data_IF_750923051174
#
_entry.id   IF_750923051174
#
_cell.length_a   1.000
_cell.length_b   1.000
_cell.length_c   1.000
_cell.angle_alpha   90.00
_cell.angle_beta   90.00
_cell.angle_gamma   90.00
#
_symmetry.space_group_name_H-M   'P 1'
#
loop_
_entity.id
_entity.type
_entity.pdbx_description
1 polymer ?
#
# COMPACT_ATOMS: atom_id res chain seq x y z
N UNK A 1 -16.59 -23.64 -13.66
CA UNK A 1 -16.24 -22.91 -12.35
C UNK A 1 -16.58 -21.56 -12.26
N UNK A 2 -16.96 -20.70 -11.47
CA UNK A 2 -17.35 -19.29 -11.25
C UNK A 2 -15.89 -18.45 -10.78
N UNK A 3 -15.48 -17.48 -11.10
CA UNK A 3 -14.48 -16.85 -10.28
C UNK A 3 -14.96 -15.09 -9.80
N UNK A 4 -15.48 -15.24 -8.56
CA UNK A 4 -16.30 -14.01 -8.18
C UNK A 4 -14.86 -13.08 -7.16
N UNK A 5 -14.93 -11.89 -7.87
CA UNK A 5 -14.56 -10.86 -7.56
C UNK A 5 -12.78 -10.72 -7.42
N UNK A 6 -12.00 -12.38 -8.89
CA UNK A 6 -11.28 -12.37 -8.68
C UNK A 6 -10.33 -12.70 -7.26
N UNK A 7 -11.10 -13.26 -6.56
CA UNK A 7 -10.70 -14.06 -5.35
C UNK A 7 -11.46 -15.25 -4.61
N UNK A 8 -12.52 -15.27 -4.90
CA UNK A 8 -13.40 -16.83 -4.63
C UNK A 8 -13.84 -17.64 -5.26
N UNK A 9 -13.18 -18.48 -5.81
CA UNK A 9 -13.44 -19.36 -6.80
C UNK A 9 -14.39 -20.72 -6.39
N UNK A 10 -15.66 -20.53 -7.03
CA UNK A 10 -16.67 -21.61 -6.78
C UNK A 10 -16.80 -22.43 -8.09
N UNK A 11 -17.41 -23.80 -7.73
CA UNK A 11 -17.92 -24.97 -8.36
C UNK A 11 -19.11 -24.56 -8.55
N UNK A 12 -19.47 -25.28 -9.97
CA UNK A 12 -21.04 -24.85 -10.31
C UNK A 12 -21.64 -26.70 -10.19
N UNK A 13 -22.40 -26.76 -8.70
CA UNK A 13 -22.74 -28.26 -8.81
C UNK A 13 -23.79 -28.32 -9.89
N UNK A 14 -24.83 -27.62 -9.85
CA UNK A 14 -26.15 -27.49 -10.64
C UNK A 14 -26.48 -26.19 -11.01
N UNK A 15 -28.23 -26.32 -11.81
CA UNK A 15 -28.30 -25.23 -12.66
C UNK A 15 -29.60 -25.47 -12.79
N UNK A 16 -30.83 -25.03 -12.10
CA UNK A 16 -32.26 -25.08 -11.81
C UNK A 16 -32.91 -24.03 -12.31
N UNK A 17 -34.23 -24.06 -13.08
CA UNK A 17 -34.74 -23.77 -13.31
C UNK A 17 -36.29 -23.33 -13.24
N UNK A 18 -36.23 -22.27 -12.62
CA UNK A 18 -37.86 -21.84 -11.78
C UNK A 18 -38.70 -20.86 -12.70
N UNK A 19 -40.27 -21.02 -13.04
CA UNK A 19 -40.88 -20.18 -13.36
C UNK A 19 -40.92 -18.91 -12.64
N UNK A 20 -40.74 -19.00 -11.31
CA UNK A 20 -40.85 -17.91 -10.14
C UNK A 20 -39.34 -17.41 -9.65
N UNK A 21 -39.30 -16.64 -8.65
CA UNK A 21 -38.85 -16.07 -7.42
C UNK A 21 -39.10 -16.94 -6.36
N UNK A 22 -40.38 -16.75 -6.13
CA UNK A 22 -41.48 -17.54 -5.00
C UNK A 22 -41.16 -18.81 -4.98
N UNK A 23 -41.12 -19.40 -6.05
CA UNK A 23 -41.20 -21.00 -6.60
C UNK A 23 -39.47 -21.45 -6.52
N UNK A 24 -38.75 -20.41 -6.91
CA UNK A 24 -37.01 -20.94 -6.34
C UNK A 24 -36.91 -20.71 -5.13
N UNK A 25 -37.13 -19.74 -3.84
CA UNK A 25 -37.15 -19.44 -3.01
C UNK A 25 -38.21 -20.61 -1.82
N UNK A 26 -39.35 -21.13 -2.80
CA UNK A 26 -39.44 -22.53 -1.89
C UNK A 26 -39.49 -23.87 -2.13
N UNK A 27 -38.58 -24.08 -3.27
CA UNK A 27 -37.76 -25.53 -3.87
C UNK A 27 -36.25 -25.29 -3.27
N UNK A 28 -35.35 -24.22 -3.08
CA UNK A 28 -34.27 -23.96 -2.25
C UNK A 28 -34.57 -23.21 -1.25
N UNK A 29 -33.45 -23.86 -0.04
CA UNK A 29 -33.62 -23.27 1.26
C UNK A 29 -33.13 -21.58 0.74
N UNK A 30 -34.07 -20.84 1.38
CA UNK A 30 -33.66 -19.12 1.28
C UNK A 30 -32.86 -18.91 2.55
N UNK A 31 -32.57 -19.66 3.48
CA UNK A 31 -31.39 -19.04 3.93
C UNK A 31 -29.89 -19.14 3.65
N UNK A 32 -30.17 -20.78 2.46
CA UNK A 32 -28.95 -20.57 1.46
C UNK A 32 -28.94 -19.30 0.65
N UNK A 33 -29.98 -19.15 -0.27
CA UNK A 33 -30.34 -18.13 -1.41
C UNK A 33 -29.64 -16.60 -0.97
N UNK A 34 -30.51 -16.35 0.29
CA UNK A 34 -30.25 -14.78 0.89
C UNK A 34 -30.18 -15.32 2.52
N UNK A 35 -28.81 -15.45 2.77
CA UNK A 35 -28.66 -15.55 4.16
C UNK A 35 -28.94 -14.10 4.72
N UNK A 36 -29.87 -14.51 6.14
CA UNK A 36 -30.08 -13.45 7.25
C UNK A 36 -31.49 -12.95 6.62
N UNK A 37 -32.06 -13.58 5.94
CA UNK A 37 -33.89 -13.49 5.28
C UNK A 37 -34.79 -14.48 6.01
N UNK A 38 -35.53 -14.02 6.41
CA UNK A 38 -36.25 -14.78 7.43
C UNK A 38 -37.25 -16.11 6.71
N UNK A 39 -38.26 -14.94 5.63
CA UNK A 39 -39.50 -15.41 4.82
C UNK A 39 -39.02 -15.39 3.05
N UNK A 40 -40.01 -15.71 2.93
CA UNK A 40 -40.54 -15.58 1.53
C UNK A 40 -40.71 -14.48 0.74
N UNK A 41 -41.43 -13.74 1.35
CA UNK A 41 -41.95 -12.40 1.21
C UNK A 41 -40.79 -11.20 1.36
N UNK A 42 -40.20 -11.75 2.55
CA UNK A 42 -38.88 -10.39 2.47
C UNK A 42 -37.71 -10.92 1.58
N UNK A 43 -37.49 -12.23 0.70
CA UNK A 43 -36.76 -12.27 0.16
C UNK A 43 -36.84 -12.30 -1.60
N UNK A 44 -38.24 -11.96 -1.72
CA UNK A 44 -38.96 -11.52 -2.80
C UNK A 44 -38.96 -10.02 -3.20
N UNK A 45 -39.20 -9.12 -1.99
CA UNK A 45 -39.13 -7.65 -1.87
C UNK A 45 -37.89 -7.50 -1.82
N UNK A 46 -36.59 -8.66 -1.23
CA UNK A 46 -34.88 -7.99 -1.82
C UNK A 46 -34.78 -8.64 -3.49
N UNK A 47 -35.44 -9.24 -4.10
CA UNK A 47 -35.21 -9.61 -5.49
C UNK A 47 -35.85 -8.45 -6.34
N UNK A 48 -37.03 -8.04 -5.98
CA UNK A 48 -37.43 -7.01 -6.59
C UNK A 48 -36.79 -5.64 -6.71
N UNK A 49 -35.92 -5.19 -5.65
CA UNK A 49 -35.01 -3.55 -5.85
C UNK A 49 -34.30 -4.10 -7.30
N UNK A 50 -34.30 -5.36 -8.33
CA UNK A 50 -33.62 -5.56 -9.59
C UNK A 50 -33.80 -5.77 -10.36
N UNK A 51 -35.24 -6.88 -10.12
CA UNK A 51 -36.07 -7.14 -11.57
C UNK A 51 -37.12 -6.77 -11.13
N UNK A 52 -37.87 -6.38 -12.02
CA UNK A 52 -39.36 -6.37 -12.43
C UNK A 52 -39.94 -7.82 -12.55
N UNK A 53 -41.47 -7.46 -12.69
CA UNK A 53 -42.22 -9.46 -12.88
C UNK A 53 -42.13 -9.07 -14.46
N UNK A 54 -42.19 -8.29 -14.84
CA UNK A 54 -42.25 -8.03 -16.45
C UNK A 54 -41.28 -9.08 -16.93
N UNK A 55 -39.55 -8.96 -16.32
CA UNK A 55 -38.43 -9.41 -16.64
C UNK A 55 -38.26 -10.77 -15.96
N UNK A 56 -38.81 -10.82 -15.17
CA UNK A 56 -39.14 -12.41 -14.48
C UNK A 56 -40.30 -13.44 -15.14
N UNK A 57 -41.44 -12.77 -15.41
CA UNK A 57 -41.94 -13.65 -16.17
C UNK A 57 -41.64 -13.77 -18.30
N UNK A 58 -40.67 -12.88 -18.28
CA UNK A 58 -39.79 -12.92 -19.48
C UNK A 58 -38.72 -13.79 -19.68
N UNK A 59 -38.04 -14.15 -19.08
CA UNK A 59 -37.01 -14.85 -18.76
C UNK A 59 -36.93 -15.81 -18.13
N UNK A 60 -37.86 -15.74 -17.09
CA UNK A 60 -37.89 -16.98 -15.72
C UNK A 60 -37.04 -16.85 -14.73
N UNK A 61 -36.42 -17.75 -13.67
CA UNK A 61 -35.81 -17.35 -12.73
C UNK A 61 -34.43 -18.89 -13.02
N UNK A 62 -33.30 -18.73 -12.49
CA UNK A 62 -32.40 -19.30 -12.51
C UNK A 62 -31.54 -19.67 -11.58
N UNK A 63 -31.62 -20.87 -10.76
CA UNK A 63 -30.75 -20.94 -9.11
C UNK A 63 -29.64 -21.50 -9.66
N UNK A 64 -28.60 -21.19 -9.80
CA UNK A 64 -27.13 -21.31 -9.63
C UNK A 64 -26.87 -21.88 -8.36
N UNK A 65 -26.68 -23.52 -8.26
CA UNK A 65 -26.01 -24.00 -7.27
C UNK A 65 -24.68 -24.11 -7.21
N UNK A 66 -24.08 -23.58 -5.59
CA UNK A 66 -22.61 -23.74 -5.99
C UNK A 66 -21.61 -23.87 -4.66
N UNK A 67 -20.53 -24.47 -4.75
CA UNK A 67 -20.29 -24.83 -4.08
C UNK A 67 -18.55 -24.50 -3.72
N UNK A 68 -18.24 -24.23 -2.62
CA UNK A 68 -16.08 -23.61 -2.27
C UNK A 68 -15.88 -24.47 -2.71
N UNK A 69 -14.91 -24.27 -3.46
CA UNK A 69 -13.68 -25.39 -3.73
C UNK A 69 -13.13 -25.60 -3.14
N UNK A 70 -12.23 -26.56 -2.34
CA UNK A 70 -11.23 -26.49 -1.21
C UNK A 70 -9.52 -25.97 -1.27
N UNK A 71 -9.71 -25.49 -2.44
CA UNK A 71 -8.46 -24.51 -3.20
C UNK A 71 -8.96 -23.16 -3.13
N UNK A 72 -9.00 -22.31 -2.22
CA UNK A 72 -8.92 -20.99 -2.63
C UNK A 72 -7.97 -19.92 -3.11
N UNK A 73 -8.09 -19.29 -3.79
CA UNK A 73 -6.40 -18.29 -4.71
C UNK A 73 -5.86 -17.70 -3.43
N UNK A 74 -6.65 -17.65 -2.23
CA UNK A 74 -6.53 -17.09 -0.99
C UNK A 74 -5.64 -17.80 -0.01
N UNK A 75 -6.10 -19.07 -0.21
CA UNK A 75 -5.24 -20.15 1.09
C UNK A 75 -3.86 -20.48 -0.23
N UNK A 76 -3.70 -20.83 -1.01
CA UNK A 76 -2.48 -21.01 -2.19
C UNK A 76 -1.23 -19.53 -1.77
N UNK A 77 -2.00 -18.40 -2.01
CA UNK A 77 -1.13 -17.30 -1.68
C UNK A 77 -1.16 -17.22 -0.08
N UNK A 78 -1.77 -17.49 1.07
CA UNK A 78 -0.91 -17.72 1.94
C UNK A 78 -0.01 -18.84 2.48
N UNK A 79 -0.15 -19.59 1.88
CA UNK A 79 1.02 -20.88 2.14
C UNK A 79 1.95 -20.43 1.20
N UNK A 80 2.56 -19.78 -0.11
CA UNK A 80 3.29 -19.33 -1.19
C UNK A 80 3.78 -17.80 0.33
N UNK A 81 3.34 -17.17 0.57
CA UNK A 81 3.84 -16.16 1.24
C UNK A 81 4.40 -16.59 2.65
N UNK A 82 3.99 -17.62 3.58
CA UNK A 82 4.41 -18.67 4.70
C UNK A 82 5.81 -19.02 4.76
N UNK A 83 5.99 -20.05 3.18
CA UNK A 83 6.72 -20.33 2.63
C UNK A 83 7.95 -19.80 2.08
N UNK A 84 7.85 -18.63 1.65
CA UNK A 84 8.79 -17.42 1.74
C UNK A 84 9.19 -16.73 2.73
N UNK A 85 8.83 -17.04 3.92
CA UNK A 85 9.41 -16.70 5.24
C UNK A 85 9.02 -15.16 4.60
N UNK A 86 9.94 -14.21 6.05
CA UNK A 86 9.64 -12.68 6.34
C UNK A 86 10.90 -12.70 4.96
N UNK A 87 12.20 -13.39 5.11
CA UNK A 87 13.13 -13.05 4.09
C UNK A 87 12.84 -12.62 2.66
N UNK A 88 12.04 -14.32 1.96
CA UNK A 88 11.47 -13.96 0.84
C UNK A 88 10.77 -12.81 0.37
N UNK A 89 9.73 -12.68 1.02
CA UNK A 89 8.69 -11.51 1.07
C UNK A 89 9.82 -9.83 0.86
N UNK A 90 10.54 -10.16 1.87
CA UNK A 90 11.63 -8.84 1.58
C UNK A 90 12.13 -8.66 0.22
N UNK A 91 12.89 -9.74 0.07
CA UNK A 91 13.68 -10.09 -1.37
C UNK A 91 12.48 -9.46 -2.57
N UNK A 92 11.49 -10.03 -2.58
CA UNK A 92 10.57 -10.02 -3.56
C UNK A 92 10.31 -8.42 -3.41
N UNK A 93 10.23 -7.61 -2.03
CA UNK A 93 9.80 -5.91 -2.12
C UNK A 93 11.32 -5.28 -2.57
N UNK A 94 12.36 -5.99 -2.95
CA UNK A 94 13.32 -5.39 -3.06
C UNK A 94 14.19 -4.52 -1.69
N UNK A 95 13.87 -5.50 -0.71
CA UNK A 95 14.79 -4.74 -0.03
C UNK A 95 16.03 -5.55 0.04
N UNK A 96 17.20 -5.27 0.11
CA UNK A 96 18.54 -5.37 0.84
C UNK A 96 18.54 -6.13 1.65
N UNK A 97 19.99 -7.27 2.19
CA UNK A 97 20.12 -7.55 3.30
C UNK A 97 21.58 -7.75 3.23
N UNK A 98 21.79 -6.63 4.10
CA UNK A 98 23.06 -6.19 4.82
C UNK A 98 23.55 -6.55 6.05
N UNK A 99 24.72 -6.59 6.61
CA UNK A 99 24.95 -6.37 8.12
C UNK A 99 24.05 -5.37 8.86
N UNK A 100 23.22 -6.29 10.18
CA UNK A 100 22.38 -4.96 10.74
C UNK A 100 20.98 -5.04 10.01
N UNK A 101 20.47 -5.63 8.69
CA UNK A 101 18.91 -5.45 8.69
C UNK A 101 18.38 -6.50 9.72
N UNK A 102 17.00 -6.05 9.53
CA UNK A 102 15.88 -6.26 10.35
C UNK A 102 15.10 -7.15 9.11
N UNK A 103 15.36 -8.40 9.91
CA UNK A 103 14.92 -10.11 9.05
C UNK A 103 13.31 -9.79 9.21
N UNK A 104 12.39 -9.26 10.07
CA UNK A 104 11.02 -9.99 10.90
C UNK A 104 10.23 -8.31 10.10
N UNK A 105 10.47 -7.49 9.18
CA UNK A 105 9.87 -6.15 8.78
C UNK A 105 9.94 -5.40 7.61
N UNK A 106 8.61 -5.44 7.40
CA UNK A 106 8.25 -5.03 5.80
C UNK A 106 8.63 -3.12 5.72
N UNK A 107 8.91 -2.87 4.71
CA UNK A 107 8.80 -0.91 4.01
C UNK A 107 7.75 -0.36 4.53
N UNK A 108 7.82 0.79 5.10
CA UNK A 108 6.26 1.36 5.40
C UNK A 108 6.01 1.51 4.34
N UNK A 109 4.38 1.63 4.26
CA UNK A 109 3.70 2.76 3.00
C UNK A 109 4.37 3.72 2.71
N UNK A 110 4.38 3.74 1.13
CA UNK A 110 4.63 5.10 0.42
C UNK A 110 3.85 6.42 1.03
N UNK A 111 2.90 6.37 0.79
CA UNK A 111 1.99 7.06 2.05
C UNK A 111 2.35 7.64 3.22
N UNK A 112 2.87 6.95 4.30
CA UNK A 112 3.32 6.91 5.47
C UNK A 112 4.61 7.52 5.55
N UNK A 113 5.07 7.47 4.95
CA UNK A 113 7.04 7.86 4.60
C UNK A 113 6.95 9.73 4.22
N UNK A 114 5.70 9.45 2.90
CA UNK A 114 5.55 10.88 2.40
C UNK A 114 4.39 11.90 3.50
N UNK A 115 3.63 11.46 4.21
CA UNK A 115 3.03 11.88 5.22
C UNK A 115 3.69 12.18 6.22
N UNK A 116 4.79 11.40 6.56
CA UNK A 116 5.75 11.99 8.04
C UNK A 116 6.71 13.03 7.21
N UNK A 117 7.12 13.24 5.71
CA UNK A 117 8.02 14.09 5.30
C UNK A 117 7.11 15.42 5.61
N UNK A 118 6.08 15.79 5.42
CA UNK A 118 5.07 16.84 5.20
C UNK A 118 4.63 17.12 6.46
N UNK A 119 4.87 16.61 7.19
CA UNK A 119 4.38 17.25 8.74
C UNK A 119 5.10 18.70 9.19
N UNK A 120 4.58 19.66 9.51
CA UNK A 120 5.05 20.60 9.65
C UNK A 120 6.26 20.57 10.85
N UNK A 121 7.23 21.46 10.47
CA UNK A 121 8.61 21.51 11.09
C UNK A 121 8.50 22.46 12.73
N UNK A 122 7.94 23.51 12.38
CA UNK A 122 7.86 24.36 13.57
C UNK A 122 5.94 24.77 13.65
N UNK A 123 5.33 23.68 13.71
CA UNK A 123 3.70 24.33 13.98
C UNK A 123 3.37 25.67 14.80
N UNK A 124 4.36 25.68 15.69
CA UNK A 124 3.52 27.10 16.98
C UNK A 124 4.04 27.72 16.32
N UNK A 125 5.05 28.21 14.99
CA UNK A 125 5.50 29.58 14.60
C UNK A 125 4.51 30.36 13.96
N UNK A 126 3.79 31.05 13.98
CA UNK A 126 2.81 31.77 13.34
C UNK A 126 3.32 32.18 12.16
N UNK A 127 2.48 31.49 10.97
CA UNK A 127 2.58 31.76 9.48
C UNK A 127 3.58 30.88 9.04
N UNK A 128 4.39 30.27 9.69
CA UNK A 128 5.44 29.03 8.99
C UNK A 128 4.44 27.97 8.27
N UNK A 129 4.87 27.35 7.61
CA UNK A 129 4.24 26.17 6.48
C UNK A 129 5.38 25.25 5.91
N UNK A 130 6.46 25.82 6.69
CA UNK A 130 7.62 24.93 6.19
C UNK A 130 7.57 23.40 7.17
N UNK A 131 8.07 22.63 6.08
CA UNK A 131 7.55 21.28 6.53
C UNK A 131 8.83 20.63 6.71
N UNK A 132 8.91 19.62 7.60
CA UNK A 132 10.26 18.35 8.51
C UNK A 132 11.48 18.40 6.62
N UNK A 133 10.37 18.03 5.45
CA UNK A 133 11.36 17.53 4.34
C UNK A 133 11.81 19.10 3.95
N UNK A 134 11.15 19.87 3.72
CA UNK A 134 11.59 20.80 3.30
C UNK A 134 12.46 21.79 3.67
N UNK A 135 12.98 21.57 5.52
CA UNK A 135 13.93 21.86 6.20
C UNK A 135 14.64 21.11 6.26
N UNK A 136 15.08 19.91 5.59
CA UNK A 136 15.75 19.23 5.74
C UNK A 136 16.50 19.09 4.39
N UNK A 137 15.53 19.59 3.39
CA UNK A 137 16.43 19.46 2.05
C UNK A 137 17.12 21.08 2.07
N UNK A 138 17.13 22.45 3.12
CA UNK A 138 17.27 23.16 3.38
C UNK A 138 19.38 22.97 3.83
N UNK A 139 19.22 22.16 4.57
CA UNK A 139 20.76 21.65 5.33
C UNK A 139 21.13 21.02 3.61
N UNK A 140 21.12 20.30 3.02
CA UNK A 140 21.95 20.05 1.75
C UNK A 140 22.16 20.27 0.56
N UNK A 141 21.16 21.64 0.23
CA UNK A 141 21.25 22.41 -0.85
C UNK A 141 22.63 23.25 -1.33
N UNK A 142 23.51 23.27 -0.48
CA UNK A 142 24.79 23.81 -0.35
C UNK A 142 25.92 22.63 -0.39
N UNK A 143 25.65 21.58 -0.46
CA UNK A 143 26.64 20.21 -0.01
C UNK A 143 27.11 19.69 -1.66
N UNK A 144 26.39 19.96 -2.54
CA UNK A 144 26.43 19.83 -3.85
C UNK A 144 26.49 20.40 -4.61
N UNK A 145 27.51 20.48 -5.42
CA UNK A 145 28.46 21.08 -6.19
C UNK A 145 27.31 21.36 -7.66
N UNK A 146 27.17 20.16 -7.85
CA UNK A 146 25.94 20.20 -9.35
C UNK A 146 24.77 20.41 -8.90
N UNK A 147 24.48 20.45 -7.79
CA UNK A 147 22.69 21.06 -7.78
C UNK A 147 21.82 20.04 -7.09
N UNK A 148 22.51 18.70 -7.04
CA UNK A 148 21.27 17.94 -6.98
C UNK A 148 20.25 18.19 -6.48
N UNK A 149 20.15 18.67 -4.97
CA UNK A 149 19.19 19.01 -4.13
C UNK A 149 18.08 20.33 -4.64
N UNK A 150 18.90 20.64 -5.56
CA UNK A 150 17.94 21.89 -6.41
C UNK A 150 18.47 23.26 -6.19
N UNK A 151 17.69 24.24 -6.36
CA UNK A 151 17.71 25.51 -5.72
C UNK A 151 16.83 26.33 -4.91
N UNK A 152 17.15 26.49 -3.24
CA UNK A 152 16.20 26.42 -1.97
C UNK A 152 15.56 27.82 -1.88
N UNK A 153 14.98 28.55 -2.41
CA UNK A 153 14.44 29.75 -2.76
C UNK A 153 12.86 29.93 -2.72
N UNK A 154 12.63 31.50 -2.50
CA UNK A 154 11.18 31.58 -2.28
C UNK A 154 10.48 31.34 -1.12
N UNK A 155 8.98 31.31 -1.00
CA UNK A 155 7.97 31.12 0.13
C UNK A 155 8.46 29.79 0.62
N UNK A 156 7.72 29.36 2.03
CA UNK A 156 7.82 27.76 2.50
C UNK A 156 6.84 27.04 1.38
N UNK A 157 5.51 27.74 0.64
CA UNK A 157 5.19 26.68 0.08
C UNK A 157 6.26 26.10 -1.66
N UNK A 158 6.93 27.06 -1.67
CA UNK A 158 7.75 26.89 -2.74
C UNK A 158 9.21 25.82 -2.34
N UNK A 159 9.31 26.35 -1.22
CA UNK A 159 10.49 25.14 -0.56
C UNK A 159 9.76 23.73 -0.37
N UNK A 160 8.46 23.63 0.08
CA UNK A 160 7.84 22.46 0.30
C UNK A 160 7.40 21.59 -1.38
N UNK A 161 7.20 22.53 -2.35
CA UNK A 161 7.25 22.13 -3.54
C UNK A 161 8.26 21.10 -3.97
N UNK A 162 9.45 22.15 -3.89
CA UNK A 162 10.64 21.36 -4.38
C UNK A 162 11.58 20.26 -3.75
N UNK A 163 10.86 20.33 -2.13
CA UNK A 163 11.41 19.09 -1.31
C UNK A 163 10.32 17.51 -1.46
N UNK A 164 9.16 18.01 -1.74
CA UNK A 164 7.98 17.08 -2.28
C UNK A 164 8.65 16.32 -3.38
N UNK A 165 9.40 17.07 -4.89
CA UNK A 165 9.47 17.23 -5.70
C UNK A 165 11.05 15.78 -6.15
N UNK A 166 11.57 16.67 -4.93
CA UNK A 166 12.95 15.53 -5.00
C UNK A 166 12.74 14.42 -4.36
N UNK A 167 12.12 14.39 -2.99
CA UNK A 167 11.13 13.04 -2.11
C UNK A 167 10.48 12.33 -3.16
N UNK A 168 10.19 12.36 -4.06
CA UNK A 168 8.94 11.89 -5.23
C UNK A 168 10.05 11.17 -5.97
N UNK A 169 11.07 11.57 -6.25
CA UNK A 169 11.66 11.36 -7.76
C UNK A 169 12.65 10.80 -7.08
N UNK A 170 13.30 10.34 -5.69
CA UNK A 170 14.30 9.43 -4.79
C UNK A 170 13.24 8.14 -4.63
N UNK A 171 12.14 8.35 -4.18
CA UNK A 171 11.03 6.87 -4.13
C UNK A 171 10.66 6.50 -5.22
N UNK A 172 11.10 6.84 -6.40
CA UNK A 172 10.23 6.24 -7.48
C UNK A 172 11.56 5.62 -8.46
N UNK A 173 12.72 6.55 -7.98
CA UNK A 173 13.96 5.63 -8.95
C UNK A 173 15.24 5.07 -7.40
N UNK A 174 14.79 4.79 -6.76
CA UNK A 174 15.28 4.20 -5.77
C UNK A 174 15.69 2.53 -5.99
N UNK A 175 16.80 2.29 -6.38
CA UNK A 175 17.75 1.12 -6.54
C UNK A 175 17.70 0.19 -5.50
N UNK A 176 18.18 0.83 -3.91
CA UNK A 176 18.29 -0.18 -2.96
C UNK A 176 17.51 0.80 -2.02
N UNK A 177 17.05 -0.46 -1.19
CA UNK A 177 16.22 0.43 -0.05
C UNK A 177 16.42 -0.84 1.48
N UNK A 178 16.08 -0.37 2.51
CA UNK A 178 16.29 -1.80 3.32
C UNK A 178 15.78 -1.25 4.59
N UNK A 179 16.10 -2.35 5.72
CA UNK A 179 15.14 -1.76 6.82
C UNK A 179 16.43 -2.64 7.51
N UNK A 180 17.59 -1.50 8.54
CA UNK A 180 18.22 -2.32 9.07
C UNK A 180 18.60 -1.03 10.72
N UNK A 181 18.91 -1.39 11.30
CA UNK A 181 19.84 -0.75 13.00
C UNK A 181 21.20 -0.15 12.38
N UNK A 182 21.19 1.39 12.52
CA UNK A 182 22.21 2.42 12.34
C UNK A 182 22.52 3.34 13.57
N UNK A 183 23.72 3.67 13.84
CA UNK A 183 23.79 4.92 14.88
C UNK A 183 23.98 6.12 14.36
N UNK A 184 23.53 7.23 15.06
CA UNK A 184 23.11 7.22 16.28
C UNK A 184 21.01 6.95 16.50
N UNK A 185 21.20 6.65 15.04
CA UNK A 185 19.63 6.82 14.83
C UNK A 185 18.50 5.69 15.24
N UNK A 186 19.34 3.90 15.74
CA UNK A 186 18.40 3.23 16.05
C UNK A 186 17.89 2.23 14.40
N UNK A 187 16.85 1.48 14.52
CA UNK A 187 16.23 1.15 13.32
C UNK A 187 15.26 2.13 12.39
N UNK A 188 15.90 1.89 11.01
CA UNK A 188 15.65 2.60 10.23
C UNK A 188 15.08 2.12 8.97
N UNK A 189 14.13 2.64 8.41
CA UNK A 189 14.05 2.33 7.12
C UNK A 189 14.95 3.52 6.01
N UNK A 190 15.37 2.84 5.05
CA UNK A 190 16.26 3.81 4.15
C UNK A 190 16.46 4.12 2.64
N UNK A 191 16.28 4.20 1.55
CA UNK A 191 16.36 4.37 0.29
C UNK A 191 17.68 5.01 -0.05
N UNK A 192 17.93 4.40 -1.43
CA UNK A 192 19.31 5.25 -2.17
C UNK A 192 18.73 4.97 -3.59
N UNK A 193 19.26 6.38 -4.34
CA UNK A 193 18.85 5.80 -6.33
C UNK A 193 20.56 5.59 -6.11
N UNK A 194 20.84 5.59 -7.76
CA UNK A 194 21.98 4.71 -8.09
C UNK A 194 23.41 5.50 -7.77
N UNK A 195 23.37 6.86 -7.80
CA UNK A 195 24.42 7.76 -7.21
C UNK A 195 24.87 8.00 -6.17
N UNK A 196 23.91 7.48 -5.22
CA UNK A 196 23.74 7.34 -3.92
C UNK A 196 23.40 8.14 -3.13
N UNK A 197 22.69 8.70 -3.60
CA UNK A 197 21.72 10.02 -2.88
C UNK A 197 20.66 9.28 -1.93
N UNK A 198 19.79 9.06 -1.14
CA UNK A 198 19.07 8.89 -0.58
C UNK A 198 18.06 10.14 0.41
N UNK A 199 16.94 8.87 1.32
CA UNK A 199 16.47 9.31 2.24
C UNK A 199 16.08 8.25 3.56
N UNK A 200 15.97 8.96 4.76
CA UNK A 200 15.84 7.86 5.96
C UNK A 200 14.64 8.60 6.60
N UNK A 201 14.15 7.00 7.10
CA UNK A 201 13.38 7.49 8.22
C UNK A 201 13.06 6.58 9.53
N UNK A 202 12.31 6.60 10.52
CA UNK A 202 12.39 5.27 11.11
C UNK A 202 11.53 4.35 10.88
N UNK A 203 11.74 3.36 11.26
CA UNK A 203 11.48 1.84 11.09
C UNK A 203 9.97 1.96 10.52
N UNK A 204 9.00 2.45 11.22
CA UNK A 204 8.14 2.68 11.20
C UNK A 204 7.33 3.69 10.21
N UNK A 205 8.56 4.49 9.51
CA UNK A 205 7.91 5.69 8.50
C UNK A 205 7.28 7.02 9.07
N UNK A 206 7.01 6.89 10.87
CA UNK A 206 6.20 8.18 11.27
C UNK A 206 7.34 9.15 11.57
N UNK A 207 8.41 9.47 10.97
CA UNK A 207 9.28 10.10 11.14
C UNK A 207 10.61 9.99 10.24
N UNK A 208 10.45 11.58 9.66
CA UNK A 208 11.54 11.86 8.74
C UNK A 208 13.26 11.80 9.40
N UNK A 209 13.94 11.30 8.98
CA UNK A 209 15.12 11.66 10.07
C UNK A 209 15.90 12.45 9.39
N UNK A 210 15.81 12.36 7.56
CA UNK A 210 17.08 13.60 6.63
C UNK A 210 17.25 12.94 5.37
N UNK A 211 17.67 13.57 4.45
CA UNK A 211 18.41 12.99 3.57
C UNK A 211 19.50 12.72 3.56
N UNK A 212 19.94 11.72 2.52
CA UNK A 212 21.61 11.17 2.54
C UNK A 212 22.51 11.27 1.33
N UNK A 213 23.72 12.29 1.36
CA UNK A 213 24.61 11.97 0.71
C UNK A 213 25.29 10.47 0.15
N UNK A 214 25.53 10.85 -1.33
CA UNK A 214 26.41 9.64 -1.66
C UNK A 214 27.59 9.81 -0.63
N UNK A 215 28.01 8.25 -0.55
CA UNK A 215 29.37 8.00 -0.12
C UNK A 215 30.54 8.45 -0.55
N UNK A 216 31.40 9.18 0.00
CA UNK A 216 32.72 9.58 -0.19
C UNK A 216 33.50 9.53 1.14
N UNK A 217 34.80 9.33 0.71
CA UNK A 217 35.98 8.79 1.98
C UNK A 217 36.28 10.22 2.55
N UNK A 218 35.96 9.72 4.57
CA UNK A 218 36.15 11.17 5.11
C UNK A 218 35.32 12.51 5.06
N UNK A 219 34.00 11.60 4.50
CA UNK A 219 32.48 12.81 3.97
C UNK A 219 31.71 13.33 5.47
N UNK A 220 32.21 12.96 6.76
CA UNK A 220 31.71 13.40 7.84
C UNK A 220 33.13 14.54 8.17
N UNK A 221 34.20 14.14 8.23
CA UNK A 221 35.27 15.76 7.99
C UNK A 221 35.08 16.94 6.99
N UNK A 222 34.53 16.36 5.86
CA UNK A 222 34.60 17.10 4.69
C UNK A 222 33.13 17.76 4.81
N UNK A 223 32.37 17.43 6.15
CA UNK A 223 30.70 18.05 5.72
C UNK A 223 29.59 17.88 4.66
N UNK A 224 30.11 16.50 4.04
CA UNK A 224 29.54 15.68 3.11
C UNK A 224 29.74 16.88 2.04
N UNK A 225 30.44 17.74 1.43
CA UNK A 225 30.52 18.68 0.57
C UNK A 225 31.34 17.86 -0.76
N UNK A 226 31.20 17.96 -2.02
CA UNK A 226 31.33 17.46 -2.98
C UNK A 226 30.27 18.18 -4.53
#
# INVERSE_FOLDING_TARGET
MILLNKCLVLEVQDVRHYATFSKMLEAESISQVLPGVKSTEEGLQTYRKFYTEEEERSYGVIAICVSNLVVQPAILLASILSELSYEGVQSLLGLAHTTGTISDVLSPPKSTLLSSFMLSYNPDVKGSTLTHGARALAKHVNRSSNKYWGNLNGSDSNKNKLAMGVIMDLISNSCWLNMYTVQPHGDVFEIRVAEGYGARWSKDGYKFIGFLEPYMDDGHLKGWKH
#
